data_IF_737033663019
#
_entry.id   IF_737033663019
#
_cell.length_a   1.000
_cell.length_b   1.000
_cell.length_c   1.000
_cell.angle_alpha   90.00
_cell.angle_beta   90.00
_cell.angle_gamma   90.00
#
_symmetry.space_group_name_H-M   'P 1'
#
loop_
_entity.id
_entity.type
_entity.pdbx_description
1 polymer ?
#
# COMPACT_ATOMS: atom_id res chain seq x y z
N UNK A 1 -23.98 29.92 -26.84
CA UNK A 1 -22.67 30.08 -27.25
C UNK A 1 -22.40 30.84 -27.59
N UNK A 2 -21.46 32.03 -27.24
CA UNK A 2 -20.25 31.36 -26.35
C UNK A 2 -19.34 32.93 -26.10
N UNK A 3 -19.62 33.60 -24.95
CA UNK A 3 -18.79 34.94 -24.97
C UNK A 3 -17.74 34.21 -24.20
N UNK A 4 -17.50 33.30 -23.44
CA UNK A 4 -16.45 32.72 -23.09
C UNK A 4 -15.23 32.24 -23.96
N UNK A 5 -16.36 31.41 -24.89
CA UNK A 5 -14.84 31.47 -26.17
C UNK A 5 -14.34 32.22 -27.06
N UNK A 6 -14.97 33.24 -27.34
CA UNK A 6 -14.22 34.32 -27.90
C UNK A 6 -13.19 35.06 -26.75
N UNK A 7 -13.18 35.14 -25.62
CA UNK A 7 -12.51 36.00 -24.73
C UNK A 7 -10.78 35.58 -24.39
N UNK A 8 -11.30 33.68 -24.75
CA UNK A 8 -10.49 32.53 -24.34
C UNK A 8 -9.38 32.58 -26.09
N UNK A 9 -10.10 33.10 -26.83
CA UNK A 9 -9.25 33.18 -28.47
C UNK A 9 -8.64 34.77 -28.37
N UNK A 10 -9.33 35.52 -27.78
CA UNK A 10 -8.98 36.89 -27.89
C UNK A 10 -7.16 36.90 -27.12
N UNK A 11 -7.36 36.08 -25.46
CA UNK A 11 -6.33 36.12 -24.67
C UNK A 11 -5.13 35.37 -25.24
N UNK A 12 -5.69 33.83 -25.63
CA UNK A 12 -4.66 33.46 -26.70
C UNK A 12 -3.74 33.99 -27.60
N UNK A 13 -4.82 34.87 -28.59
CA UNK A 13 -4.07 35.48 -29.30
C UNK A 13 -3.02 37.00 -28.88
N UNK A 14 -3.27 37.50 -27.60
CA UNK A 14 -2.60 38.09 -27.27
C UNK A 14 -1.54 37.58 -26.52
N UNK A 15 -1.62 36.68 -25.98
CA UNK A 15 -0.55 35.94 -25.20
C UNK A 15 0.60 35.96 -26.39
N UNK A 16 0.33 35.02 -27.23
CA UNK A 16 0.72 34.90 -28.54
C UNK A 16 1.78 35.53 -29.60
N UNK A 17 0.95 36.70 -29.24
CA UNK A 17 1.22 38.30 -30.03
C UNK A 17 2.67 38.65 -29.15
N UNK A 18 2.33 38.50 -27.42
CA UNK A 18 3.25 39.71 -26.81
C UNK A 18 3.92 38.21 -25.76
N UNK A 19 3.95 37.17 -26.54
CA UNK A 19 4.93 36.25 -25.93
C UNK A 19 6.82 36.57 -26.12
N UNK A 20 7.09 37.58 -25.53
CA UNK A 20 8.42 37.57 -24.83
C UNK A 20 8.85 36.37 -24.49
N UNK A 21 9.96 35.87 -24.81
CA UNK A 21 10.77 34.88 -24.27
C UNK A 21 11.57 35.00 -23.70
N UNK A 22 10.98 35.56 -22.29
CA UNK A 22 11.82 35.64 -21.24
C UNK A 22 12.82 34.56 -20.92
N UNK A 23 14.35 34.93 -21.66
CA UNK A 23 15.32 33.83 -20.79
C UNK A 23 15.51 33.41 -19.77
N UNK A 24 15.62 32.21 -19.40
CA UNK A 24 15.27 31.68 -17.92
C UNK A 24 17.03 31.76 -17.51
N UNK A 25 17.22 33.66 -17.21
CA UNK A 25 18.53 33.84 -16.33
C UNK A 25 18.49 33.52 -15.05
N UNK A 26 18.49 31.58 -14.92
CA UNK A 26 18.78 31.84 -13.71
C UNK A 26 17.52 31.41 -12.93
N UNK A 27 16.60 31.75 -13.04
CA UNK A 27 15.29 32.48 -12.24
C UNK A 27 14.51 30.84 -11.70
N UNK A 28 14.62 29.86 -12.29
CA UNK A 28 14.00 29.01 -11.84
C UNK A 28 15.16 28.10 -10.68
N UNK A 29 16.30 28.30 -11.13
CA UNK A 29 17.56 27.51 -10.11
C UNK A 29 17.25 28.54 -8.93
N UNK A 30 17.21 29.98 -8.73
CA UNK A 30 17.01 30.95 -7.58
C UNK A 30 15.55 30.42 -6.85
N UNK A 31 14.51 30.09 -7.71
CA UNK A 31 12.90 29.47 -7.05
C UNK A 31 13.62 28.43 -6.12
N UNK A 32 13.68 27.58 -6.90
CA UNK A 32 14.04 26.25 -6.28
C UNK A 32 14.90 26.03 -5.33
N UNK A 33 16.13 26.88 -5.53
CA UNK A 33 17.18 27.01 -3.92
C UNK A 33 16.42 27.60 -3.12
N UNK A 34 15.34 28.40 -3.02
CA UNK A 34 14.69 29.03 -2.14
C UNK A 34 13.93 28.12 -1.49
N UNK A 35 13.02 27.23 -1.89
CA UNK A 35 12.39 26.17 -1.58
C UNK A 35 13.17 25.64 -0.23
N UNK A 36 12.61 25.28 1.16
CA UNK A 36 12.58 25.73 2.08
C UNK A 36 13.34 24.00 2.10
N UNK A 37 14.42 22.84 1.98
CA UNK A 37 14.33 21.66 1.81
C UNK A 37 14.89 21.37 3.51
N UNK A 38 14.43 21.97 4.39
CA UNK A 38 14.22 21.63 5.85
C UNK A 38 13.59 21.33 6.37
N UNK A 39 12.32 20.72 6.10
CA UNK A 39 11.28 19.61 6.69
C UNK A 39 11.69 18.44 6.83
N UNK A 40 12.11 17.83 5.57
CA UNK A 40 12.88 16.42 5.65
C UNK A 40 13.70 16.10 6.77
N UNK A 41 15.11 16.69 7.43
CA UNK A 41 15.18 16.18 8.37
C UNK A 41 14.69 16.30 9.69
N UNK A 42 13.42 17.35 10.01
CA UNK A 42 12.09 17.07 10.79
C UNK A 42 11.84 16.13 11.06
N UNK A 43 10.97 15.74 9.53
CA UNK A 43 10.20 14.46 9.38
C UNK A 43 10.93 13.55 9.87
N UNK A 44 12.44 13.34 9.77
CA UNK A 44 13.23 11.87 9.72
C UNK A 44 13.60 11.93 11.40
N UNK A 45 13.26 12.71 12.15
CA UNK A 45 13.75 12.97 13.56
C UNK A 45 12.27 12.81 14.36
N UNK A 46 11.02 13.20 13.54
CA UNK A 46 9.80 12.94 14.07
C UNK A 46 9.50 11.44 14.18
N UNK A 47 9.53 10.76 12.92
CA UNK A 47 9.33 9.62 12.37
C UNK A 47 10.40 8.44 13.08
N UNK A 48 11.38 8.88 13.23
CA UNK A 48 12.34 8.50 14.48
C UNK A 48 11.96 8.23 15.79
N UNK A 49 11.65 9.61 16.31
CA UNK A 49 10.91 9.79 17.74
C UNK A 49 9.72 8.57 17.73
N UNK A 50 9.16 8.78 17.10
CA UNK A 50 7.38 7.90 17.11
C UNK A 50 7.56 5.91 17.14
N UNK A 51 8.95 5.94 16.13
CA UNK A 51 9.55 4.72 16.45
C UNK A 51 9.71 4.14 17.37
N UNK A 52 10.68 4.81 18.38
CA UNK A 52 11.37 4.73 19.42
C UNK A 52 10.28 4.35 20.25
N UNK A 53 9.33 5.08 20.73
CA UNK A 53 8.59 5.69 21.73
C UNK A 53 7.24 4.12 21.47
N UNK A 54 7.22 3.91 19.71
CA UNK A 54 6.41 2.47 19.74
C UNK A 54 7.21 1.28 20.16
N UNK A 55 8.79 1.34 19.66
CA UNK A 55 9.12 -0.19 20.13
C UNK A 55 9.81 -0.26 21.76
N UNK A 56 9.39 1.35 22.34
CA UNK A 56 9.73 0.83 24.24
C UNK A 56 8.49 0.74 24.82
N UNK A 57 6.92 1.31 24.37
CA UNK A 57 5.96 1.14 24.06
C UNK A 57 5.47 -0.78 24.33
N UNK A 58 6.11 -1.32 23.32
CA UNK A 58 6.17 -2.74 22.49
C UNK A 58 7.03 -3.81 24.00
N UNK A 59 7.92 -3.13 24.16
CA UNK A 59 8.60 -3.50 25.41
C UNK A 59 8.09 -3.39 27.24
N UNK A 60 8.03 -2.48 26.90
CA UNK A 60 6.65 -2.08 28.08
C UNK A 60 5.48 -3.28 28.37
N UNK A 61 5.03 -3.35 27.65
CA UNK A 61 3.62 -3.69 27.15
C UNK A 61 3.75 -5.42 27.11
N UNK A 62 4.72 -6.02 27.32
CA UNK A 62 5.49 -7.43 27.16
C UNK A 62 4.49 -8.14 25.68
N UNK A 63 4.95 -7.49 24.34
CA UNK A 63 4.05 -6.87 23.02
C UNK A 63 4.79 -8.67 22.79
N UNK A 64 6.32 -9.21 23.21
CA UNK A 64 6.56 -10.33 22.77
C UNK A 64 5.86 -11.33 23.30
N UNK A 65 5.29 -11.17 24.48
CA UNK A 65 4.45 -12.27 25.38
C UNK A 65 3.08 -12.68 24.04
N UNK A 66 2.39 -10.78 23.70
CA UNK A 66 0.97 -10.99 23.35
C UNK A 66 1.28 -11.97 21.90
N UNK A 67 2.46 -11.36 20.89
CA UNK A 67 3.22 -11.60 19.57
C UNK A 67 3.00 -13.62 20.19
N UNK A 68 3.79 -14.00 20.65
CA UNK A 68 3.69 -15.52 21.04
C UNK A 68 2.77 -16.04 21.27
N UNK A 69 2.03 -15.31 22.15
CA UNK A 69 -0.04 -15.99 22.18
C UNK A 69 -0.52 -15.92 21.10
N UNK A 70 -0.23 -14.44 20.59
CA UNK A 70 -1.46 -14.18 19.08
C UNK A 70 -0.82 -15.88 17.95
N UNK A 71 0.36 -16.41 18.09
CA UNK A 71 1.17 -17.47 17.22
C UNK A 71 0.75 -18.90 17.58
N UNK A 72 0.66 -18.77 19.27
CA UNK A 72 0.14 -20.25 19.50
C UNK A 72 -1.30 -20.46 19.37
N UNK A 73 -1.76 -19.75 19.66
CA UNK A 73 -3.34 -19.74 19.43
C UNK A 73 -4.10 -19.82 18.02
N UNK A 74 -3.18 -18.75 16.93
CA UNK A 74 -3.62 -19.00 15.66
C UNK A 74 -3.09 -19.98 15.21
N UNK A 75 -1.68 -21.00 15.67
CA UNK A 75 -1.58 -22.21 15.28
C UNK A 75 -2.59 -23.26 15.68
N UNK A 76 -2.75 -22.99 16.75
CA UNK A 76 -3.74 -23.90 17.79
C UNK A 76 -5.40 -23.62 17.11
N UNK A 77 -5.62 -22.95 17.20
CA UNK A 77 -6.99 -22.82 16.18
C UNK A 77 -7.01 -22.96 14.49
N UNK A 78 -5.92 -23.18 14.11
CA UNK A 78 -5.93 -23.55 12.91
C UNK A 78 -6.05 -25.03 13.40
N UNK A 79 -5.45 -25.36 13.92
CA UNK A 79 -4.87 -26.90 14.05
C UNK A 79 -6.31 -27.29 14.52
N UNK A 80 -7.02 -27.10 16.08
CA UNK A 80 -8.23 -27.29 16.28
C UNK A 80 -9.28 -27.28 15.46
N UNK A 81 -9.20 -26.12 14.35
CA UNK A 81 -10.59 -26.10 13.56
C UNK A 81 -10.06 -27.43 12.41
N UNK A 82 -8.93 -27.71 12.06
CA UNK A 82 -8.69 -28.91 11.35
C UNK A 82 -9.29 -30.31 11.94
N UNK A 83 -8.47 -30.47 13.01
CA UNK A 83 -8.60 -31.92 13.84
C UNK A 83 -10.57 -31.23 14.27
N UNK A 84 -11.25 -30.57 14.50
CA UNK A 84 -12.43 -30.80 14.68
C UNK A 84 -13.48 -30.90 13.14
N UNK A 85 -12.72 -30.68 12.67
CA UNK A 85 -13.15 -31.25 10.51
C UNK A 85 -13.24 -32.54 10.77
N UNK A 86 -12.03 -32.98 11.32
CA UNK A 86 -11.63 -34.44 10.54
C UNK A 86 -12.19 -35.46 11.82
N UNK A 87 -12.53 -35.06 13.12
CA UNK A 87 -13.12 -35.49 14.28
C UNK A 87 -14.38 -35.37 14.09
N UNK A 88 -15.33 -34.33 14.45
CA UNK A 88 -16.67 -34.29 13.88
C UNK A 88 -17.39 -34.81 12.91
N UNK A 89 -18.27 -35.73 13.23
CA UNK A 89 -19.07 -36.61 11.98
C UNK A 89 -19.87 -35.75 11.65
N UNK A 90 -19.53 -34.29 11.21
CA UNK A 90 -20.81 -33.05 10.63
C UNK A 90 -20.17 -32.98 8.79
N UNK A 91 -18.75 -32.90 8.50
CA UNK A 91 -18.41 -32.86 7.55
C UNK A 91 -17.24 -34.32 7.36
N UNK A 92 -18.05 -35.74 6.29
CA UNK A 92 -16.90 -36.61 6.23
C UNK A 92 -16.30 -36.86 5.72
N UNK A 93 -14.62 -37.31 6.36
CA UNK A 93 -13.57 -36.96 5.89
C UNK A 93 -13.63 -36.90 4.34
N UNK A 94 -14.14 -37.63 3.02
CA UNK A 94 -14.62 -37.16 1.74
C UNK A 94 -14.59 -36.06 1.33
N UNK A 95 -15.07 -34.62 1.97
CA UNK A 95 -15.60 -33.85 1.45
C UNK A 95 -14.19 -33.16 1.50
N UNK A 96 -13.93 -32.90 2.69
CA UNK A 96 -11.89 -32.47 2.30
C UNK A 96 -11.29 -32.87 1.94
N UNK A 97 -11.23 -34.23 0.99
CA UNK A 97 -10.22 -35.14 0.17
C UNK A 97 -11.03 -34.34 -0.95
N UNK A 98 -12.18 -33.84 -1.33
CA UNK A 98 -12.73 -33.58 -2.29
C UNK A 98 -12.67 -32.32 -2.63
N UNK A 99 -12.39 -31.51 -1.79
CA UNK A 99 -12.27 -29.63 -1.73
C UNK A 99 -10.72 -29.47 -1.82
N UNK A 100 -9.75 -30.62 -1.50
CA UNK A 100 -8.27 -30.48 -1.89
C UNK A 100 -7.95 -31.17 -3.23
N UNK A 101 -9.09 -31.64 -3.81
CA UNK A 101 -8.86 -32.21 -5.22
C UNK A 101 -9.01 -31.35 -6.17
N UNK A 102 -10.27 -30.40 -6.09
CA UNK A 102 -10.88 -29.54 -6.62
C UNK A 102 -9.46 -28.42 -6.70
N UNK A 103 -9.09 -27.75 -5.85
CA UNK A 103 -7.87 -26.93 -5.57
C UNK A 103 -6.58 -27.21 -6.34
N UNK A 104 -6.13 -28.49 -6.94
CA UNK A 104 -5.29 -28.97 -6.85
C UNK A 104 -5.51 -29.06 -8.08
N UNK A 105 -6.92 -29.09 -8.84
CA UNK A 105 -7.39 -29.20 -10.00
C UNK A 105 -7.35 -27.85 -10.89
N UNK A 106 -7.60 -26.63 -10.07
CA UNK A 106 -7.95 -25.13 -10.33
C UNK A 106 -6.33 -25.04 -10.72
N UNK A 107 -5.53 -25.28 -9.52
CA UNK A 107 -4.22 -24.68 -9.07
C UNK A 107 -3.47 -25.26 -10.83
N UNK A 108 -3.30 -26.51 -11.22
CA UNK A 108 -3.04 -27.13 -12.19
C UNK A 108 -3.75 -26.67 -13.40
N UNK A 109 -4.60 -26.02 -13.61
CA UNK A 109 -5.64 -25.41 -14.66
C UNK A 109 -5.10 -23.90 -14.80
N UNK A 110 -4.78 -23.31 -13.62
CA UNK A 110 -4.61 -21.93 -13.83
C UNK A 110 -2.82 -21.90 -13.84
N UNK A 111 -1.86 -22.83 -13.51
CA UNK A 111 -0.80 -23.02 -13.58
C UNK A 111 -0.45 -22.92 -15.31
N UNK A 112 -0.92 -24.48 -16.11
CA UNK A 112 -1.25 -24.96 -17.27
C UNK A 112 -1.32 -23.30 -18.18
N UNK A 113 -2.79 -22.69 -17.88
CA UNK A 113 -3.19 -21.23 -18.72
C UNK A 113 -2.15 -20.04 -18.63
N UNK A 114 -1.40 -20.00 -17.57
CA UNK A 114 -0.78 -18.96 -17.21
C UNK A 114 0.57 -19.08 -18.20
N UNK A 115 0.95 -20.30 -18.49
CA UNK A 115 1.86 -20.27 -19.65
C UNK A 115 1.80 -20.22 -20.90
N UNK A 116 0.22 -19.88 -21.38
CA UNK A 116 0.25 -19.52 -22.63
C UNK A 116 -0.85 -17.93 -22.63
#
# INVERSE_FOLDING_TARGET
MDMMENDDKLLIQFFEENRQEIEDRGFSRRVMRQVPKHSLWFNRLWTAFWSLAGAALFIHADGFKWFKTFFTNLSGDLSGTFVSLYTSATISPLYVYIGIMTLVIVGCYNVVTSEY
#
